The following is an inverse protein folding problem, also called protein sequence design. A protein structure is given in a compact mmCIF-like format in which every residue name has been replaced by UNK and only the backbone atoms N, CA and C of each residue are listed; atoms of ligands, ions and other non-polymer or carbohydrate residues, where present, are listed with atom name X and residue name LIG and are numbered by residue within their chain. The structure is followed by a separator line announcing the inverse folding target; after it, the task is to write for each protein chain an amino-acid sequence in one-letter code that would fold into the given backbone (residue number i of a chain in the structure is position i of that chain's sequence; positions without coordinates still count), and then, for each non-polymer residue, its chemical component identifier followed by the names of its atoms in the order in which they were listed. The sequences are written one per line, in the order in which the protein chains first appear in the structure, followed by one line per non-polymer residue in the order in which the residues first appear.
data_IF_849434482194
#
_entry.id   IF_849434482194
#
_cell.length_a   1.000
_cell.length_b   1.000
_cell.length_c   1.000
_cell.angle_alpha   90.00
_cell.angle_beta   90.00
_cell.angle_gamma   90.00
#
_symmetry.space_group_name_H-M   'P 1'
#
loop_
_entity.id
_entity.type
_entity.pdbx_description
1 polymer ?
#
# COMPACT_ATOMS: atom_id res chain seq x y z
N UNK A 1 19.97 -28.89 -17.32
CA UNK A 1 18.43 -28.30 -17.97
C UNK A 1 17.96 -28.36 -17.06
N UNK A 2 17.68 -29.42 -16.55
CA UNK A 2 16.25 -29.41 -15.32
C UNK A 2 16.64 -28.70 -14.19
N UNK A 3 17.24 -28.44 -14.10
CA UNK A 3 17.57 -27.38 -12.91
C UNK A 3 16.91 -26.01 -13.15
N UNK A 4 17.17 -25.55 -14.24
CA UNK A 4 16.58 -24.14 -15.01
C UNK A 4 15.81 -23.66 -15.12
N UNK A 5 14.65 -25.01 -15.47
CA UNK A 5 13.05 -25.32 -15.44
C UNK A 5 12.91 -25.01 -14.06
N UNK A 6 13.19 -25.80 -13.32
CA UNK A 6 13.14 -25.36 -11.73
C UNK A 6 13.02 -23.71 -11.10
N UNK A 7 14.46 -23.38 -11.41
CA UNK A 7 14.70 -22.35 -10.51
C UNK A 7 13.81 -21.00 -11.63
N UNK A 8 13.40 -21.23 -13.12
CA UNK A 8 12.32 -20.49 -13.89
C UNK A 8 11.16 -20.61 -12.95
N UNK A 9 10.72 -21.84 -12.85
CA UNK A 9 9.08 -21.73 -11.87
C UNK A 9 9.32 -21.39 -10.33
N UNK A 10 10.30 -21.32 -9.67
CA UNK A 10 10.15 -20.62 -7.97
C UNK A 10 10.66 -19.47 -8.29
N UNK A 11 11.77 -18.77 -9.38
CA UNK A 11 11.76 -17.21 -9.53
C UNK A 11 10.55 -16.60 -9.96
N UNK A 12 9.57 -17.24 -10.98
CA UNK A 12 8.65 -16.62 -11.45
C UNK A 12 6.97 -17.07 -9.94
N UNK A 13 7.01 -17.83 -8.73
CA UNK A 13 6.41 -18.01 -8.33
C UNK A 13 6.83 -17.10 -7.39
N UNK A 14 7.80 -16.41 -7.08
CA UNK A 14 8.68 -15.85 -5.67
C UNK A 14 7.57 -14.28 -6.68
N UNK A 15 8.04 -13.85 -7.85
CA UNK A 15 7.64 -12.92 -8.04
C UNK A 15 5.88 -12.15 -8.43
N UNK A 16 5.30 -13.41 -8.34
CA UNK A 16 4.01 -13.48 -8.70
C UNK A 16 3.42 -13.39 -6.50
N UNK A 17 4.48 -13.94 -5.71
CA UNK A 17 4.18 -13.47 -4.44
C UNK A 17 4.26 -12.58 -4.14
N UNK A 18 5.27 -12.03 -4.49
CA UNK A 18 5.29 -10.66 -4.03
C UNK A 18 4.51 -9.78 -4.82
N UNK A 19 4.19 -9.68 -6.04
CA UNK A 19 3.18 -8.73 -7.14
C UNK A 19 1.80 -8.98 -6.01
N UNK A 20 1.38 -10.08 -5.82
CA UNK A 20 0.43 -10.81 -4.89
C UNK A 20 0.27 -9.75 -3.92
N UNK A 21 0.57 -9.88 -2.78
CA UNK A 21 1.28 -9.56 -1.62
C UNK A 21 1.25 -7.86 -1.71
N UNK A 22 1.73 -7.06 -2.82
CA UNK A 22 1.89 -5.57 -3.55
C UNK A 22 0.42 -5.20 -3.84
N UNK A 23 0.04 -5.55 -4.71
CA UNK A 23 -1.59 -5.88 -4.67
C UNK A 23 -2.00 -5.15 -3.43
N UNK A 24 -2.42 -6.69 -2.53
CA UNK A 24 -3.25 -6.47 -1.36
C UNK A 24 -2.73 -5.16 -0.70
N UNK A 25 -1.69 -5.09 -0.15
CA UNK A 25 -1.11 -3.88 0.39
C UNK A 25 -1.06 -2.59 -0.15
N UNK A 26 -1.43 -2.62 -1.74
CA UNK A 26 -1.99 -1.46 -2.01
C UNK A 26 -3.24 -0.74 -1.76
N UNK A 27 -4.23 -2.30 -1.81
CA UNK A 27 -6.00 -1.83 -1.99
C UNK A 27 -5.85 -1.77 -0.41
N UNK A 28 -5.22 -1.81 0.30
CA UNK A 28 -5.28 -1.97 2.03
C UNK A 28 -5.48 -0.89 2.07
N UNK A 29 -5.64 0.79 1.65
CA UNK A 29 -5.41 1.76 2.39
C UNK A 29 -4.05 2.55 2.98
N UNK A 30 -3.44 1.62 2.60
CA UNK A 30 -2.00 2.34 3.32
C UNK A 30 -1.61 3.48 2.63
N UNK A 31 -2.36 4.05 1.54
CA UNK A 31 -1.94 5.52 0.91
C UNK A 31 -3.18 6.36 1.63
N UNK A 32 -3.38 5.73 2.57
CA UNK A 32 -5.11 7.11 2.91
C UNK A 32 -4.30 7.96 3.69
N UNK A 33 -3.06 7.61 4.82
CA UNK A 33 -2.76 8.79 5.11
C UNK A 33 -1.54 9.35 5.05
N UNK A 34 -1.78 10.10 3.85
CA UNK A 34 -0.93 10.66 3.32
C UNK A 34 -0.78 12.34 3.51
N UNK A 35 -1.60 12.82 4.32
CA UNK A 35 -2.48 14.16 5.07
C UNK A 35 -1.19 14.13 5.85
N UNK A 36 -0.64 15.78 5.60
CA UNK A 36 0.29 15.93 6.22
C UNK A 36 -0.42 16.19 7.83
N UNK A 37 0.27 16.35 8.62
CA UNK A 37 -0.44 16.88 10.32
C UNK A 37 -1.23 18.17 10.51
N UNK A 38 -0.02 18.80 9.62
CA UNK A 38 -0.54 20.98 9.70
C UNK A 38 -1.40 20.40 9.55
N UNK A 39 -1.85 20.01 8.01
CA UNK A 39 -3.33 20.06 7.41
C UNK A 39 -4.27 19.92 7.58
N UNK A 40 -3.64 18.37 8.03
CA UNK A 40 -5.32 18.02 9.11
C UNK A 40 -5.91 18.76 10.33
N UNK A 41 -4.52 19.58 10.80
CA UNK A 41 -5.13 20.31 12.19
C UNK A 41 -6.15 21.26 11.75
N UNK A 42 -5.00 22.02 10.61
CA UNK A 42 -5.91 23.20 10.01
C UNK A 42 -7.38 23.61 9.35
N UNK A 43 -7.55 22.22 8.82
CA UNK A 43 -9.22 21.69 8.30
C UNK A 43 -9.86 21.15 9.41
N UNK A 44 -9.25 20.37 10.48
CA UNK A 44 -10.26 20.16 12.15
C UNK A 44 -10.76 20.98 12.96
N UNK A 45 -9.62 21.88 12.91
CA UNK A 45 -10.62 23.31 13.75
C UNK A 45 -11.36 23.72 13.19
N UNK A 46 -11.25 24.20 12.04
CA UNK A 46 -11.99 25.10 11.01
C UNK A 46 -13.61 24.24 10.54
N UNK A 47 -13.59 22.59 10.89
CA UNK A 47 -14.93 21.64 11.31
C UNK A 47 -15.58 22.09 12.52
N UNK A 48 -14.29 22.21 13.38
CA UNK A 48 -15.07 21.92 14.65
C UNK A 48 -16.00 23.43 15.34
N UNK A 49 -15.65 24.73 14.42
CA UNK A 49 -15.77 26.14 15.01
C UNK A 49 -16.74 26.33 14.37
N UNK A 50 -17.24 25.61 12.96
CA UNK A 50 -18.52 25.57 12.49
C UNK A 50 -19.88 24.68 13.64
N UNK A 51 -19.43 23.94 13.94
CA UNK A 51 -20.61 22.97 14.77
C UNK A 51 -20.68 23.59 15.98
N UNK A 52 -19.92 24.68 16.71
CA UNK A 52 -20.33 25.63 17.88
C UNK A 52 -21.28 27.11 17.16
#
# INVERSE_FOLDING_TARGET
MEVLFLLILASLSLALLFLGIFILAARSGQFEDLDTPAVKILFDDLTNQRKE
#
